data_IF_235409711439
#
_entry.id   IF_235409711439
#
_cell.length_a   1.000
_cell.length_b   1.000
_cell.length_c   1.000
_cell.angle_alpha   90.00
_cell.angle_beta   90.00
_cell.angle_gamma   90.00
#
_symmetry.space_group_name_H-M   'P 1'
#
loop_
_entity.id
_entity.type
_entity.pdbx_description
1 polymer ?
#
# COMPACT_ATOMS: atom_id res chain seq x y z
N UNK A 1 13.68 -10.75 8.11
CA UNK A 1 14.26 -10.58 6.80
C UNK A 1 15.91 -10.79 6.54
N UNK A 2 16.95 -10.45 7.34
CA UNK A 2 18.28 -10.41 7.20
C UNK A 2 18.48 -11.87 7.36
N UNK A 3 17.33 -13.11 7.87
CA UNK A 3 18.27 -14.04 8.14
C UNK A 3 17.41 -15.23 6.98
N UNK A 4 16.48 -14.67 6.40
CA UNK A 4 16.21 -15.64 5.03
C UNK A 4 16.66 -15.21 3.98
N UNK A 5 17.48 -16.09 2.89
CA UNK A 5 18.06 -15.84 1.50
C UNK A 5 17.04 -14.76 0.75
N UNK A 6 16.60 -13.80 0.85
CA UNK A 6 16.12 -13.08 0.26
C UNK A 6 17.12 -11.83 -0.02
N UNK A 7 17.41 -11.57 -1.44
CA UNK A 7 17.54 -10.98 -2.14
C UNK A 7 16.73 -9.70 -2.63
N UNK A 8 16.84 -8.63 -1.30
CA UNK A 8 16.46 -7.72 -1.65
C UNK A 8 16.36 -6.64 -2.97
N UNK A 9 17.06 -7.14 -3.60
CA UNK A 9 17.97 -6.12 -4.81
C UNK A 9 17.04 -6.37 -5.85
N UNK A 10 16.92 -8.40 -5.82
CA UNK A 10 16.13 -8.68 -7.03
C UNK A 10 14.58 -8.59 -6.95
N UNK A 11 13.97 -9.06 -5.69
CA UNK A 11 12.89 -8.66 -4.84
C UNK A 11 12.20 -7.00 -5.52
N UNK A 12 12.88 -6.24 -5.28
CA UNK A 12 12.41 -4.66 -5.50
C UNK A 12 12.41 -4.69 -7.05
N UNK A 13 13.65 -5.17 -7.84
CA UNK A 13 13.81 -5.49 -8.82
C UNK A 13 12.07 -5.62 -9.75
N UNK A 14 11.86 -7.07 -9.42
CA UNK A 14 10.75 -7.17 -9.61
C UNK A 14 9.51 -6.97 -9.34
N UNK A 15 9.19 -5.89 -8.81
CA UNK A 15 8.14 -4.72 -8.10
C UNK A 15 8.04 -3.61 -9.30
N UNK A 16 9.20 -3.44 -9.18
CA UNK A 16 9.34 -1.80 -9.79
C UNK A 16 10.66 -2.02 -10.95
N UNK A 17 10.65 -2.33 -11.88
CA UNK A 17 11.99 -3.11 -13.03
C UNK A 17 12.66 -1.58 -13.31
N UNK A 18 14.14 -1.59 -13.28
CA UNK A 18 15.11 -1.02 -14.04
C UNK A 18 14.91 0.83 -12.89
N UNK A 19 14.37 0.48 -11.91
CA UNK A 19 14.47 1.71 -10.99
C UNK A 19 15.98 1.91 -10.46
N UNK A 20 16.54 2.95 -10.53
CA UNK A 20 17.98 3.68 -9.45
C UNK A 20 17.52 4.07 -8.88
N UNK A 21 17.47 3.42 -7.68
CA UNK A 21 17.60 4.43 -6.17
C UNK A 21 18.47 4.97 -5.50
N UNK A 22 17.93 6.59 -5.12
CA UNK A 22 19.16 7.11 -4.39
C UNK A 22 19.65 6.72 -3.15
N UNK A 23 19.10 5.81 -2.38
CA UNK A 23 19.51 5.08 -1.20
C UNK A 23 19.25 3.57 -1.20
N UNK A 24 20.30 2.70 -0.99
CA UNK A 24 20.24 1.36 -0.74
C UNK A 24 18.84 0.83 0.09
N UNK A 25 18.48 1.63 0.72
CA UNK A 25 17.32 1.73 1.69
C UNK A 25 16.22 2.28 1.23
N UNK A 26 16.17 3.17 -0.09
CA UNK A 26 14.83 3.24 -0.50
C UNK A 26 14.02 2.55 -1.22
N UNK A 27 14.59 1.22 -1.46
CA UNK A 27 14.22 -0.33 -1.80
C UNK A 27 13.07 -0.70 -1.38
N UNK A 28 12.32 -0.58 0.11
CA UNK A 28 11.67 -0.18 1.27
C UNK A 28 10.01 0.40 -0.07
N UNK A 29 10.32 1.74 -0.37
CA UNK A 29 9.23 2.18 -1.46
C UNK A 29 8.48 0.96 -2.20
N UNK A 30 9.84 0.58 -2.90
CA UNK A 30 8.84 -0.92 -3.91
C UNK A 30 8.13 -1.63 -3.18
N UNK A 31 8.44 -1.81 -2.12
CA UNK A 31 7.33 -2.85 -1.37
C UNK A 31 6.00 -2.53 -1.21
N UNK A 32 6.57 -1.02 -0.57
CA UNK A 32 5.38 0.39 -0.04
C UNK A 32 4.01 0.47 -1.21
N UNK A 33 4.60 0.39 -2.43
CA UNK A 33 4.15 0.92 -3.39
C UNK A 33 3.21 -0.43 -4.26
N UNK A 34 3.88 -1.67 -4.20
CA UNK A 34 3.04 -3.25 -4.22
C UNK A 34 2.17 -2.88 -2.66
N UNK A 35 2.31 -3.07 -1.94
CA UNK A 35 1.18 -3.26 -1.04
C UNK A 35 0.41 -2.30 -0.89
N UNK A 36 0.48 -1.25 -1.24
CA UNK A 36 -0.77 0.25 -1.74
C UNK A 36 -1.29 0.27 -2.87
N UNK A 37 -0.47 -0.52 -3.91
CA UNK A 37 -1.87 -0.74 -5.43
C UNK A 37 -2.53 -2.21 -4.72
N UNK A 38 -2.42 -3.03 -4.38
CA UNK A 38 -3.23 -3.73 -4.23
C UNK A 38 -4.54 -3.89 -3.38
N UNK A 39 -3.86 -2.88 -1.86
CA UNK A 39 -4.74 -2.74 -1.04
C UNK A 39 -6.20 -1.47 -1.42
N UNK A 40 -5.73 -0.61 -2.50
CA UNK A 40 -6.58 0.17 -2.93
C UNK A 40 -6.89 -0.21 -4.83
N UNK A 41 -6.66 -1.35 -5.09
CA UNK A 41 -7.34 -2.38 -5.98
C UNK A 41 -8.69 -2.40 -6.13
N UNK A 42 -9.58 -2.28 -7.02
CA UNK A 42 -10.73 -3.60 -7.23
C UNK A 42 -11.88 -3.27 -6.18
N UNK A 43 -12.07 -2.41 -5.11
CA UNK A 43 -12.69 -2.10 -4.03
C UNK A 43 -13.80 -1.24 -4.39
N UNK A 44 -15.13 -1.78 -4.44
CA UNK A 44 -16.57 -0.86 -4.61
C UNK A 44 -16.55 0.23 -2.89
N UNK A 45 -17.10 1.45 -2.90
CA UNK A 45 -17.23 1.53 -1.47
C UNK A 45 -18.55 1.29 -1.18
N UNK A 46 -18.57 0.36 0.24
CA UNK A 46 -19.87 -0.25 0.78
C UNK A 46 -19.97 0.63 1.54
N UNK A 47 -21.68 0.61 2.23
CA UNK A 47 -22.33 1.31 3.55
C UNK A 47 -21.61 0.31 4.74
N UNK A 48 -20.95 0.81 5.91
CA UNK A 48 -20.07 0.07 6.44
C UNK A 48 -20.86 0.44 7.65
N UNK A 49 -21.08 -0.37 8.84
CA UNK A 49 -21.03 -0.38 10.32
C UNK A 49 -19.39 -0.84 10.99
N UNK A 50 -19.07 0.68 11.25
CA UNK A 50 -17.48 0.94 11.39
C UNK A 50 -17.34 0.77 13.04
N UNK A 51 -18.68 0.58 13.19
CA UNK A 51 -18.65 0.76 14.83
C UNK A 51 -17.37 -0.20 15.44
N UNK A 52 -17.94 -1.32 15.22
CA UNK A 52 -17.31 -2.58 15.89
C UNK A 52 -15.77 -2.85 15.51
N UNK A 53 -15.38 -2.51 14.27
CA UNK A 53 -14.10 -2.78 14.14
C UNK A 53 -13.18 -1.87 14.06
N UNK A 54 -13.75 -0.41 14.17
CA UNK A 54 -12.35 0.34 14.63
C UNK A 54 -12.44 0.99 16.70
N UNK A 55 -13.73 0.26 17.47
CA UNK A 55 -13.67 0.66 18.65
C UNK A 55 -12.54 -0.77 19.27
N UNK A 56 -12.71 -1.81 18.75
CA UNK A 56 -12.15 -2.54 19.16
C UNK A 56 -10.12 -3.04 19.41
N UNK A 57 -9.90 -2.95 20.40
CA UNK A 57 -8.63 -2.63 20.07
C UNK A 57 -7.56 -4.10 19.62
N UNK A 58 -7.73 -4.76 19.00
CA UNK A 58 -7.46 -6.13 18.27
C UNK A 58 -8.23 -6.24 17.39
N UNK A 59 -8.33 -5.88 15.94
CA UNK A 59 -8.70 -5.64 15.00
C UNK A 59 -9.28 -7.26 14.42
N UNK A 60 -8.23 -8.44 14.67
CA UNK A 60 -8.69 -9.58 14.78
C UNK A 60 -9.97 -10.43 15.71
N UNK A 61 -10.51 -9.82 16.28
CA UNK A 61 -11.50 -9.86 17.47
C UNK A 61 -12.85 -9.56 16.48
N UNK A 62 -12.84 -8.70 16.10
CA UNK A 62 -13.37 -7.60 14.77
C UNK A 62 -14.05 -9.02 13.87
N UNK A 63 -13.13 -9.69 13.39
CA UNK A 63 -13.05 -11.24 12.46
C UNK A 63 -13.68 -12.27 13.33
N UNK A 64 -13.50 -12.05 14.11
CA UNK A 64 -13.79 -13.69 15.03
C UNK A 64 -15.45 -13.62 15.43
N UNK A 65 -15.67 -11.96 15.62
CA UNK A 65 -17.14 -12.04 15.60
C UNK A 65 -17.99 -11.77 15.02
N UNK A 66 -17.66 -11.14 13.69
CA UNK A 66 -18.46 -11.72 12.64
C UNK A 66 -17.74 -11.76 11.17
N UNK A 67 -16.95 -13.28 11.29
CA UNK A 67 -16.03 -13.87 9.94
C UNK A 67 -16.69 -13.30 8.84
N UNK A 68 -18.43 -13.05 8.59
CA UNK A 68 -19.24 -12.88 7.48
C UNK A 68 -19.23 -11.22 6.81
N UNK A 69 -18.71 -10.48 7.87
CA UNK A 69 -18.64 -8.88 7.89
C UNK A 69 -18.07 -8.23 6.38
N UNK A 70 -18.49 -7.70 5.67
CA UNK A 70 -17.60 -6.88 4.83
C UNK A 70 -15.99 -6.64 4.75
N UNK A 71 -15.89 -6.33 6.42
CA UNK A 71 -13.97 -6.37 6.84
C UNK A 71 -13.85 -7.68 6.92
N UNK A 72 -14.21 -9.09 6.90
CA UNK A 72 -13.49 -9.69 6.91
C UNK A 72 -13.51 -10.35 5.22
N UNK A 73 -14.66 -10.50 4.49
CA UNK A 73 -14.52 -10.61 3.14
C UNK A 73 -13.26 -9.55 2.50
N UNK A 74 -13.41 -8.19 3.04
CA UNK A 74 -12.30 -7.33 2.11
C UNK A 74 -10.67 -8.26 2.51
N UNK A 75 -10.55 -8.43 3.91
CA UNK A 75 -9.16 -9.25 4.64
C UNK A 75 -8.92 -10.40 3.89
N UNK A 76 -10.02 -11.05 3.27
CA UNK A 76 -10.00 -12.52 2.76
C UNK A 76 -9.28 -11.75 1.55
N UNK A 77 -10.02 -11.13 0.90
CA UNK A 77 -9.89 -10.82 -0.72
C UNK A 77 -8.46 -10.11 -1.04
N UNK A 78 -8.05 -9.51 -0.02
CA UNK A 78 -6.78 -8.49 -0.30
C UNK A 78 -5.72 -8.47 0.29
N UNK A 79 -6.06 -10.07 1.69
CA UNK A 79 -4.37 -11.05 1.82
C UNK A 79 -4.43 -12.08 0.35
N UNK A 80 -5.14 -12.40 0.03
CA UNK A 80 -4.77 -13.28 -1.45
C UNK A 80 -3.83 -12.53 -2.55
N UNK A 81 -4.08 -11.35 -2.58
CA UNK A 81 -3.85 -10.07 -3.08
C UNK A 81 -2.28 -9.59 -2.71
N UNK A 82 -2.65 -9.48 -1.92
CA UNK A 82 -1.46 -9.06 -1.21
C UNK A 82 -0.13 -10.16 -1.26
N UNK A 83 -0.33 -10.95 -0.66
CA UNK A 83 0.66 -11.95 0.24
C UNK A 83 0.56 -13.21 -1.45
N UNK A 84 1.32 -12.97 -2.24
CA UNK A 84 2.01 -13.72 -3.09
C UNK A 84 2.32 -15.13 -2.53
N UNK A 85 1.62 -16.22 -3.31
CA UNK A 85 1.93 -17.67 -2.58
C UNK A 85 3.57 -17.97 -2.64
N UNK A 86 4.66 -17.40 -3.17
CA UNK A 86 5.89 -17.14 -3.63
C UNK A 86 6.61 -16.60 -2.42
N UNK A 87 5.97 -15.50 -2.05
CA UNK A 87 6.39 -14.73 -0.66
C UNK A 87 5.65 -15.66 0.43
N UNK A 88 4.43 -16.13 0.53
CA UNK A 88 4.44 -17.26 1.65
C UNK A 88 4.81 -18.43 1.37
N UNK A 89 5.24 -19.26 0.44
CA UNK A 89 6.13 -20.14 1.21
C UNK A 89 7.59 -19.70 1.48
N UNK A 90 8.14 -17.98 1.02
CA UNK A 90 9.09 -17.52 1.35
C UNK A 90 9.24 -17.70 2.75
N UNK A 91 8.25 -17.06 3.63
CA UNK A 91 8.29 -16.75 4.74
C UNK A 91 7.69 -17.54 5.95
N UNK A 92 6.69 -18.78 5.39
CA UNK A 92 6.48 -19.82 6.21
C UNK A 92 6.92 -21.16 5.89
N UNK A 93 6.88 -21.35 4.64
CA UNK A 93 7.74 -22.84 4.57
C UNK A 93 6.68 -23.52 3.70
N UNK A 94 5.34 -23.37 3.80
CA UNK A 94 4.11 -23.60 3.12
C UNK A 94 3.19 -22.48 3.12
N UNK A 95 1.81 -23.31 2.49
CA UNK A 95 0.94 -22.50 1.93
C UNK A 95 -0.51 -22.13 3.00
N UNK A 96 -0.64 -22.90 4.34
CA UNK A 96 -1.37 -22.82 4.70
C UNK A 96 -2.11 -21.73 5.11
N UNK A 97 -1.38 -20.86 5.25
CA UNK A 97 -1.90 -19.38 5.89
C UNK A 97 -3.03 -19.05 4.86
N UNK A 98 -2.03 -19.28 3.44
CA UNK A 98 -3.52 -18.96 2.72
C UNK A 98 -4.42 -19.74 2.22
N UNK A 99 -4.32 -20.92 2.47
CA UNK A 99 -5.26 -22.14 2.28
C UNK A 99 -6.83 -21.54 3.66
N UNK A 100 -5.87 -21.28 5.03
CA UNK A 100 -6.90 -20.72 5.84
C UNK A 100 -7.37 -19.47 5.68
N UNK A 101 -7.10 -18.69 5.19
CA UNK A 101 -7.63 -17.36 5.20
C UNK A 101 -8.33 -17.44 3.80
N UNK A 102 -8.00 -18.60 2.29
CA UNK A 102 -9.29 -18.44 1.61
C UNK A 102 -10.05 -19.56 1.85
N UNK A 103 -9.92 -19.68 2.92
CA UNK A 103 -11.43 -20.85 3.66
C UNK A 103 -12.06 -20.01 4.75
N UNK A 104 -11.91 -18.02 4.68
CA UNK A 104 -12.49 -17.42 5.73
C UNK A 104 -12.00 -17.37 7.37
N UNK A 105 -11.05 -18.00 7.48
CA UNK A 105 -10.69 -18.20 8.68
C UNK A 105 -9.26 -17.24 8.59
N UNK A 106 -8.84 -16.76 9.69
CA UNK A 106 -7.82 -15.52 10.16
C UNK A 106 -6.93 -16.26 11.51
N UNK A 107 -5.94 -16.09 10.37
CA UNK A 107 -4.68 -16.78 11.51
C UNK A 107 -4.14 -15.92 13.00
N UNK A 108 -3.68 -16.65 14.10
CA UNK A 108 -3.22 -15.62 15.09
C UNK A 108 -1.78 -15.51 15.18
N UNK A 109 -1.19 -15.61 14.16
CA UNK A 109 0.02 -14.99 14.30
C UNK A 109 0.56 -13.58 14.07
N UNK A 110 1.55 -13.07 14.41
CA UNK A 110 2.12 -11.48 14.20
C UNK A 110 1.73 -11.47 12.63
N UNK A 111 2.37 -11.91 11.77
CA UNK A 111 2.22 -11.07 10.63
C UNK A 111 0.63 -10.85 10.36
N UNK A 112 -0.05 -11.91 10.50
CA UNK A 112 -1.55 -11.81 9.73
C UNK A 112 -2.25 -10.30 10.63
N UNK A 113 -1.42 -10.52 12.12
CA UNK A 113 -2.22 -9.17 12.69
C UNK A 113 -1.72 -7.94 12.16
N UNK A 114 -0.82 -7.71 11.64
CA UNK A 114 0.09 -6.35 11.46
C UNK A 114 -0.47 -6.50 9.69
N UNK A 115 -0.82 -7.42 8.80
CA UNK A 115 -1.78 -7.16 8.23
C UNK A 115 -3.21 -6.42 8.59
N UNK A 116 -4.23 -7.22 9.02
CA UNK A 116 -5.26 -7.19 9.55
C UNK A 116 -5.46 -5.55 10.15
N UNK A 117 -4.40 -5.44 10.85
CA UNK A 117 -4.50 -3.54 11.16
C UNK A 117 -4.02 -2.77 10.20
N UNK A 118 -3.29 -3.34 9.43
CA UNK A 118 -3.09 -2.18 7.76
C UNK A 118 -4.51 -2.03 7.25
N UNK A 119 -5.11 -3.54 7.25
CA UNK A 119 -6.51 -3.57 6.11
C UNK A 119 -7.26 -2.87 6.92
N UNK A 120 -7.41 -2.71 7.99
CA UNK A 120 -8.80 -1.90 9.13
C UNK A 120 -8.63 -0.59 8.66
N UNK A 121 -7.54 -0.25 8.57
CA UNK A 121 -7.49 1.71 7.82
C UNK A 121 -7.44 2.27 6.40
N UNK A 122 -7.49 1.27 5.82
CA UNK A 122 -7.45 0.88 4.00
C UNK A 122 -8.84 0.94 4.05
N UNK A 123 -9.76 -0.02 4.70
CA UNK A 123 -10.58 -0.41 4.73
C UNK A 123 -12.05 0.29 4.93
N UNK A 124 -11.69 1.08 6.68
CA UNK A 124 -12.22 2.30 6.97
C UNK A 124 -11.85 3.28 6.11
N UNK A 125 -11.27 3.65 5.78
CA UNK A 125 -10.93 4.75 4.59
C UNK A 125 -11.63 4.66 3.13
N UNK A 126 -11.90 3.46 3.08
CA UNK A 126 -12.65 3.27 1.59
C UNK A 126 -13.89 3.44 2.35
N UNK A 127 -14.36 3.19 3.06
CA UNK A 127 -16.10 2.78 3.36
C UNK A 127 -16.12 4.15 4.23
N UNK A 128 -15.37 5.21 4.73
CA UNK A 128 -15.69 6.51 4.32
C UNK A 128 -16.20 7.23 3.48
N UNK A 129 -15.31 6.78 2.33
CA UNK A 129 -15.91 7.36 0.96
C UNK A 129 -17.34 7.44 0.42
N UNK A 130 -17.54 6.14 0.55
CA UNK A 130 -19.31 5.92 0.55
C UNK A 130 -20.44 6.50 1.60
N UNK A 131 -19.75 6.90 2.67
CA UNK A 131 -20.38 8.05 3.87
C UNK A 131 -20.49 9.57 3.76
N UNK A 132 -19.24 10.11 3.00
CA UNK A 132 -19.11 11.15 2.92
C UNK A 132 -19.99 12.01 1.75
N UNK A 133 -20.61 13.12 1.94
CA UNK A 133 -21.19 13.26 0.71
C UNK A 133 -20.67 14.05 -0.53
N UNK A 134 -19.19 14.78 0.61
CA UNK A 134 -18.62 14.82 -0.88
C UNK A 134 -18.22 13.49 -1.81
N UNK A 135 -17.86 14.15 -3.23
CA UNK A 135 -17.04 12.82 -4.33
C UNK A 135 -15.96 12.81 -3.76
N UNK A 136 -15.33 11.35 -3.29
CA UNK A 136 -14.21 11.11 -3.19
C UNK A 136 -13.48 10.55 -4.42
N UNK A 137 -12.26 10.97 -4.94
CA UNK A 137 -11.68 10.09 -6.00
C UNK A 137 -10.52 9.70 -5.50
N UNK A 138 -10.11 8.45 -6.34
CA UNK A 138 -8.61 8.53 -5.37
C UNK A 138 -8.42 8.36 -7.11
N UNK A 139 -6.98 8.39 -7.37
CA UNK A 139 -6.15 8.91 -8.52
C UNK A 139 -4.79 8.41 -8.43
N UNK A 140 -3.93 7.56 -9.46
CA UNK A 140 -2.80 7.38 -9.26
C UNK A 140 -2.06 8.29 -10.48
N UNK A 141 -0.75 8.11 -10.04
CA UNK A 141 0.32 8.40 -10.97
C UNK A 141 0.97 7.42 -11.85
N UNK A 142 0.95 8.15 -13.33
CA UNK A 142 1.91 6.77 -14.11
C UNK A 142 3.29 6.72 -14.26
N UNK A 143 3.95 5.83 -13.96
CA UNK A 143 5.39 5.88 -14.35
C UNK A 143 5.45 7.03 -15.57
N UNK A 144 6.90 7.49 -15.33
CA UNK A 144 7.15 8.41 -16.41
C UNK A 144 6.90 9.80 -16.59
N UNK A 145 5.66 9.83 -15.99
CA UNK A 145 5.29 11.69 -16.15
C UNK A 145 6.04 12.14 -15.64
N UNK A 146 6.24 13.55 -15.77
CA UNK A 146 6.88 14.49 -15.20
C UNK A 146 6.03 14.59 -13.66
N UNK A 147 7.28 15.30 -12.81
CA UNK A 147 6.31 15.43 -11.56
C UNK A 147 6.07 16.82 -11.70
N UNK A 148 4.88 16.65 -10.77
CA UNK A 148 4.30 18.14 -10.58
C UNK A 148 3.62 18.13 -8.79
N UNK A 149 4.02 19.60 -8.51
CA UNK A 149 3.81 19.16 -7.05
C UNK A 149 2.37 19.68 -6.82
N UNK A 150 1.73 20.23 -8.02
CA UNK A 150 0.26 20.86 -7.59
C UNK A 150 -0.72 19.44 -7.23
N UNK A 151 -0.17 18.44 -7.76
CA UNK A 151 -0.99 16.94 -6.78
C UNK A 151 0.20 15.93 -6.82
N UNK A 152 1.28 15.48 -6.70
CA UNK A 152 2.39 15.02 -6.55
C UNK A 152 2.95 15.76 -5.10
N UNK A 153 3.55 15.03 -4.32
CA UNK A 153 4.76 15.00 -3.26
C UNK A 153 6.11 14.00 -3.17
N UNK A 154 7.08 14.22 -3.03
CA UNK A 154 8.28 13.32 -2.78
C UNK A 154 8.07 13.00 -1.20
N UNK A 155 8.57 11.77 -1.49
CA UNK A 155 8.78 11.15 -0.29
C UNK A 155 9.89 11.89 0.67
N UNK A 156 9.19 11.77 2.10
CA UNK A 156 10.58 12.58 2.57
C UNK A 156 11.77 12.60 2.58
N UNK A 157 11.94 11.42 2.45
CA UNK A 157 13.19 10.63 2.76
C UNK A 157 14.38 11.50 1.33
N UNK A 158 13.79 11.52 0.02
CA UNK A 158 13.52 12.74 -0.58
C UNK A 158 13.92 14.09 -1.03
N UNK A 159 13.08 14.74 0.11
CA UNK A 159 13.33 15.96 0.26
C UNK A 159 14.61 16.42 0.54
N UNK A 160 15.82 15.42 1.31
CA UNK A 160 16.68 16.02 1.48
C UNK A 160 17.86 15.93 0.21
N UNK A 161 17.39 15.14 -0.57
CA UNK A 161 18.16 14.84 -2.07
C UNK A 161 17.58 15.32 -2.83
N UNK A 162 16.28 16.64 -2.62
CA UNK A 162 16.08 17.60 -3.44
C UNK A 162 16.79 19.11 -3.31
N UNK A 163 17.16 19.21 -1.66
CA UNK A 163 18.12 20.68 -1.56
C UNK A 163 19.55 20.37 -1.98
N UNK A 164 19.79 18.84 -2.67
CA UNK A 164 21.48 18.50 -3.04
C UNK A 164 21.34 18.13 -4.70
N UNK A 165 20.30 18.41 -5.44
CA UNK A 165 20.15 18.54 -6.63
C UNK A 165 19.25 19.46 -6.94
N UNK A 166 18.88 20.38 -6.48
CA UNK A 166 18.18 22.05 -6.48
C UNK A 166 19.32 22.88 -7.14
N UNK A 167 20.45 22.45 -7.21
CA UNK A 167 21.87 23.42 -7.66
C UNK A 167 21.17 23.46 -9.48
N UNK A 168 20.47 22.72 -10.08
CA UNK A 168 19.41 24.06 -11.09
C UNK A 168 18.55 23.17 -11.25
N UNK A 169 17.38 23.91 -12.45
CA UNK A 169 16.31 23.10 -12.66
C UNK A 169 16.04 22.30 -12.93
N UNK A 170 15.89 21.26 -12.47
CA UNK A 170 16.07 20.07 -13.24
C UNK A 170 14.63 19.52 -12.69
N UNK A 171 14.11 18.72 -13.94
CA UNK A 171 12.70 18.35 -13.93
C UNK A 171 12.71 17.05 -13.71
N UNK A 172 11.98 16.83 -12.57
CA UNK A 172 11.89 15.38 -11.90
C UNK A 172 10.90 14.05 -12.78
N UNK A 173 11.44 12.63 -13.04
CA UNK A 173 10.01 12.28 -13.84
C UNK A 173 10.01 11.16 -12.57
N UNK A 174 8.92 10.65 -12.56
CA UNK A 174 7.94 9.90 -11.49
C UNK A 174 8.56 8.44 -12.14
N UNK A 175 9.49 7.36 -11.36
CA UNK A 175 10.03 6.05 -11.10
C UNK A 175 8.53 5.18 -11.01
N UNK A 176 7.86 5.66 -10.23
CA UNK A 176 6.17 4.93 -9.17
C UNK A 176 5.77 5.42 -8.46
N UNK A 177 4.51 5.20 -8.10
CA UNK A 177 3.40 6.20 -7.33
C UNK A 177 3.92 4.86 -6.05
N UNK A 178 3.99 5.73 -4.77
CA UNK A 178 4.02 4.84 -3.46
C UNK A 178 3.04 4.54 -3.16
N UNK A 179 2.19 5.63 -2.75
CA UNK A 179 0.77 5.60 -2.63
C UNK A 179 0.41 6.74 -3.47
N UNK A 180 -1.33 6.65 -3.52
CA UNK A 180 -2.11 7.02 -4.32
C UNK A 180 -2.95 8.56 -3.69
N UNK A 181 -3.41 9.50 -4.86
CA UNK A 181 -3.88 10.91 -3.92
C UNK A 181 -5.27 10.50 -4.21
N UNK A 182 -5.61 11.40 -3.68
CA UNK A 182 -7.08 11.56 -2.81
C UNK A 182 -7.66 12.79 -3.07
N UNK A 183 -8.60 13.09 -4.04
CA UNK A 183 -9.59 14.20 -4.14
C UNK A 183 -11.23 14.23 -3.08
N UNK A 184 -11.38 15.10 -2.21
CA UNK A 184 -12.18 14.81 -1.54
C UNK A 184 -13.16 15.97 -1.47
N UNK A 185 -13.82 16.03 -2.39
CA UNK A 185 -14.63 17.63 -2.59
C UNK A 185 -13.39 18.29 -3.20
N UNK A 186 -13.28 19.70 -2.89
CA UNK A 186 -12.37 20.48 -3.59
C UNK A 186 -10.69 20.25 -2.34
N UNK A 187 -10.90 19.53 -1.39
CA UNK A 187 -9.47 19.09 -0.79
C UNK A 187 -8.89 17.84 -1.78
N UNK A 188 -7.38 18.23 -1.95
CA UNK A 188 -6.69 17.59 -2.21
C UNK A 188 -5.37 17.05 -1.52
N UNK A 189 -5.63 15.71 -1.65
CA UNK A 189 -4.26 14.40 -1.13
C UNK A 189 -3.37 14.09 -2.12
N UNK A 190 -2.10 14.85 -2.14
CA UNK A 190 -1.05 14.80 -3.17
C UNK A 190 -1.18 13.11 -3.08
N UNK A 191 -0.32 12.77 -4.59
CA UNK A 191 0.12 11.48 -4.33
C UNK A 191 1.55 11.40 -3.94
N UNK A 192 1.59 10.45 -3.11
CA UNK A 192 3.48 10.07 -2.88
C UNK A 192 4.44 9.35 -4.19
N UNK A 193 5.70 9.80 -4.59
CA UNK A 193 5.81 9.45 -5.64
C UNK A 193 7.54 9.66 -5.40
N UNK A 194 7.83 8.43 -5.98
CA UNK A 194 9.25 7.98 -6.06
C UNK A 194 9.85 8.71 -7.00
N UNK A 195 10.93 9.58 -7.18
CA UNK A 195 10.88 10.36 -8.49
C UNK A 195 12.66 10.34 -8.89
N UNK A 196 13.35 10.47 -9.95
CA UNK A 196 14.50 10.41 -10.35
C UNK A 196 14.39 11.98 -11.43
N UNK A 197 15.76 12.16 -11.49
CA UNK A 197 16.40 13.26 -11.98
C UNK A 197 16.01 12.92 -13.33
N UNK A 198 15.65 13.98 -14.77
CA UNK A 198 15.31 13.98 -16.01
C UNK A 198 17.22 14.65 -16.21
N UNK A 199 17.89 13.43 -16.47
CA UNK A 199 18.99 13.64 -17.18
C UNK A 199 20.28 13.99 -16.66
N UNK A 200 21.63 13.74 -16.56
CA UNK A 200 22.42 14.85 -17.29
C UNK A 200 22.67 13.73 -18.57
#
# INVERSE_FOLDING_TARGET
MKVSDWDLDQAANAIENSVVYAKRSHKKYAFEAYVARRMFHGFQPQPYDADNVMKLGDPIDALIQDPQSSFAKFCRTKYLLVVHPKMELSFFGNLDHRTFVANGMHPHTPFYRAFVKMARWVWFLLGFTASIESKVEIFGVKRGSEFSDVYMEFIEELKEYKSLLDKGHGSYKVEFMVMPGFKIGESLIRSQVYVSKMGL
#
